data_IF_295897709468
#
_entry.id   IF_295897709468
#
_cell.length_a   1.000
_cell.length_b   1.000
_cell.length_c   1.000
_cell.angle_alpha   90.00
_cell.angle_beta   90.00
_cell.angle_gamma   90.00
#
_symmetry.space_group_name_H-M   'P 1'
#
loop_
_entity.id
_entity.type
_entity.pdbx_description
1 polymer ?
#
# COMPACT_ATOMS: atom_id res chain seq x y z
N UNK A 1 14.74 17.58 11.15
CA UNK A 1 14.53 19.41 11.68
C UNK A 1 13.70 19.12 12.69
N UNK A 2 13.98 19.86 14.10
CA UNK A 2 12.95 19.65 15.37
C UNK A 2 12.14 20.74 15.22
N UNK A 3 11.08 20.39 15.73
CA UNK A 3 9.45 20.93 15.53
C UNK A 3 8.81 21.15 13.75
N UNK A 4 9.65 20.24 13.29
CA UNK A 4 9.27 20.12 11.95
C UNK A 4 7.73 18.97 11.62
N UNK A 5 6.62 18.91 11.00
CA UNK A 5 5.65 18.11 11.02
C UNK A 5 6.00 16.88 9.19
N UNK A 6 5.64 15.83 9.78
CA UNK A 6 6.10 14.92 8.85
C UNK A 6 5.12 14.55 8.38
N UNK A 7 4.53 14.98 7.01
CA UNK A 7 3.62 14.16 6.31
C UNK A 7 3.81 13.78 4.52
N UNK A 8 4.60 12.68 4.69
CA UNK A 8 5.71 12.42 3.40
C UNK A 8 5.31 11.22 3.42
N UNK A 9 4.97 10.19 4.49
CA UNK A 9 5.07 8.48 4.46
C UNK A 9 4.04 7.61 4.73
N UNK A 10 2.78 8.52 4.90
CA UNK A 10 1.75 7.47 4.95
C UNK A 10 1.61 7.03 5.78
N UNK A 11 1.96 7.43 7.11
CA UNK A 11 1.96 6.86 8.78
C UNK A 11 0.66 7.59 9.40
N UNK A 12 0.17 6.53 10.44
CA UNK A 12 -0.77 7.09 11.03
C UNK A 12 0.06 8.21 12.40
N UNK A 13 -0.84 8.79 12.33
CA UNK A 13 -0.36 9.97 13.63
C UNK A 13 -1.01 8.92 14.72
N UNK A 14 -2.01 8.03 15.19
CA UNK A 14 -1.92 7.37 16.04
C UNK A 14 -1.07 6.38 16.52
N UNK A 15 -0.64 6.05 18.06
CA UNK A 15 0.46 5.09 18.22
C UNK A 15 -0.93 4.35 18.17
N UNK A 16 0.06 2.83 19.11
CA UNK A 16 -0.30 1.48 19.27
C UNK A 16 -1.63 1.28 20.30
N UNK A 17 -2.76 0.79 20.09
CA UNK A 17 -3.51 0.72 21.10
C UNK A 17 -3.20 0.25 22.37
N UNK A 18 -4.01 -0.05 23.90
CA UNK A 18 -2.98 -0.33 24.82
C UNK A 18 -3.22 -1.87 24.92
N UNK A 19 -3.91 -2.74 24.04
CA UNK A 19 -3.69 -4.42 24.12
C UNK A 19 -2.49 -4.29 23.45
N UNK A 20 -2.58 -3.96 21.99
CA UNK A 20 -1.10 -4.24 21.30
C UNK A 20 -0.10 -3.41 21.77
N UNK A 21 -0.02 -2.51 22.07
CA UNK A 21 1.29 -2.18 23.43
C UNK A 21 1.91 -3.01 24.30
N UNK A 22 0.85 -3.31 25.42
CA UNK A 22 0.51 -5.02 25.85
C UNK A 22 1.93 -5.85 25.43
N UNK A 23 1.06 -6.62 24.48
CA UNK A 23 1.64 -7.70 23.70
C UNK A 23 2.78 -7.49 23.25
N UNK A 24 3.89 -6.12 22.60
CA UNK A 24 4.57 -5.81 22.36
C UNK A 24 5.52 -6.13 23.39
N UNK A 25 5.03 -5.42 24.43
CA UNK A 25 6.00 -5.26 25.59
C UNK A 25 6.88 -6.89 26.28
N UNK A 26 5.41 -7.19 26.64
CA UNK A 26 5.12 -9.02 26.74
C UNK A 26 6.67 -9.80 25.97
N UNK A 27 6.62 -9.30 24.75
CA UNK A 27 6.93 -10.54 23.60
C UNK A 27 8.63 -9.96 23.20
N UNK A 28 9.07 -8.42 24.41
CA UNK A 28 10.20 -8.57 24.92
C UNK A 28 11.05 -9.44 25.63
N UNK A 29 10.46 -10.13 26.66
CA UNK A 29 10.87 -11.01 27.65
C UNK A 29 11.88 -12.12 26.84
N UNK A 30 11.49 -12.49 25.19
CA UNK A 30 12.14 -13.32 24.60
C UNK A 30 12.62 -12.93 23.60
N UNK A 31 13.26 -11.86 23.24
CA UNK A 31 14.18 -11.01 21.96
C UNK A 31 15.58 -11.72 21.88
N UNK A 32 15.87 -12.54 22.81
CA UNK A 32 17.31 -13.39 22.63
C UNK A 32 16.75 -14.85 22.13
N UNK A 33 15.64 -15.13 21.39
CA UNK A 33 15.02 -16.33 21.16
C UNK A 33 14.51 -15.83 19.46
N UNK A 34 14.95 -16.88 18.39
CA UNK A 34 14.72 -16.85 17.08
C UNK A 34 12.48 -17.17 17.06
N UNK A 35 12.10 -16.33 16.22
CA UNK A 35 10.63 -15.75 16.16
C UNK A 35 9.95 -17.38 15.60
N UNK A 36 9.10 -18.06 15.74
CA UNK A 36 8.11 -18.65 14.78
C UNK A 36 8.03 -18.63 13.62
N UNK A 37 9.40 -19.40 13.19
CA UNK A 37 9.75 -19.10 11.39
C UNK A 37 8.34 -19.76 10.16
N UNK A 38 7.53 -20.34 10.96
CA UNK A 38 6.11 -20.59 10.49
C UNK A 38 5.17 -20.02 10.41
N UNK A 39 4.90 -18.69 11.13
CA UNK A 39 4.13 -17.44 11.66
C UNK A 39 3.27 -18.63 11.83
N UNK A 40 2.53 -19.63 12.58
CA UNK A 40 1.87 -20.78 12.51
C UNK A 40 0.74 -19.61 13.20
N UNK A 41 0.36 -19.10 14.38
CA UNK A 41 -0.59 -18.57 15.07
C UNK A 41 -0.85 -17.31 14.14
N UNK A 42 0.36 -16.62 13.77
CA UNK A 42 -0.36 -15.28 13.26
C UNK A 42 -1.12 -15.72 11.90
N UNK A 43 -0.46 -16.95 11.14
CA UNK A 43 -1.64 -17.62 10.07
C UNK A 43 -2.65 -17.89 10.28
N UNK A 44 -3.32 -18.13 10.78
CA UNK A 44 -4.26 -19.11 11.62
C UNK A 44 -5.18 -17.99 12.31
N UNK A 45 -4.47 -16.84 12.76
CA UNK A 45 -5.37 -15.66 12.89
C UNK A 45 -5.65 -14.87 11.88
N UNK A 46 -5.13 -14.48 10.88
CA UNK A 46 -5.30 -14.26 9.95
C UNK A 46 -6.27 -14.47 8.51
N UNK A 47 -6.13 -15.94 8.87
CA UNK A 47 -7.12 -16.57 7.74
C UNK A 47 -8.45 -16.71 8.65
N UNK A 48 -8.50 -17.00 9.75
CA UNK A 48 -9.81 -16.35 10.34
C UNK A 48 -10.30 -14.70 10.04
N UNK A 49 -9.45 -14.20 10.28
CA UNK A 49 -9.81 -13.08 10.01
C UNK A 49 -10.73 -12.65 8.58
N UNK A 50 -9.94 -12.76 7.46
CA UNK A 50 -9.84 -12.87 5.83
C UNK A 50 -10.64 -14.28 5.37
N UNK A 51 -11.39 -14.83 5.91
CA UNK A 51 -12.22 -16.16 5.67
C UNK A 51 -11.53 -17.27 5.09
N UNK A 52 -10.72 -17.45 5.03
CA UNK A 52 -9.43 -18.63 4.18
C UNK A 52 -8.81 -19.54 5.58
N UNK A 53 -8.60 -20.45 4.46
CA UNK A 53 -7.58 -21.74 5.35
C UNK A 53 -6.22 -20.80 5.63
N UNK A 54 -5.65 -21.15 6.66
CA UNK A 54 -3.65 -20.92 6.76
C UNK A 54 -3.21 -21.06 5.67
N UNK A 55 -3.05 -21.96 4.72
CA UNK A 55 -2.49 -22.54 3.13
C UNK A 55 -2.25 -21.61 2.19
N UNK A 56 -3.34 -20.45 2.45
CA UNK A 56 -3.90 -19.72 1.62
C UNK A 56 -2.58 -18.47 2.29
N UNK A 57 -2.18 -18.55 3.05
CA UNK A 57 -1.93 -17.44 3.81
C UNK A 57 0.28 -17.24 3.61
N UNK A 58 0.29 -16.38 2.98
CA UNK A 58 1.95 -15.86 3.60
C UNK A 58 2.05 -14.54 3.84
N UNK A 59 3.10 -14.45 5.43
CA UNK A 59 3.61 -13.38 5.93
C UNK A 59 5.02 -12.91 5.42
N UNK A 60 4.87 -11.93 5.52
CA UNK A 60 6.78 -11.19 4.93
C UNK A 60 6.68 -9.97 5.78
N UNK A 61 8.13 -9.40 6.05
CA UNK A 61 8.48 -8.37 6.32
C UNK A 61 8.11 -6.85 5.78
N UNK A 62 6.83 -7.04 6.21
CA UNK A 62 6.39 -5.85 4.66
C UNK A 62 5.55 -6.71 3.95
N UNK A 63 4.13 -5.52 3.33
CA UNK A 63 4.13 -6.29 1.73
C UNK A 63 5.21 -6.14 0.54
N UNK A 64 6.12 -4.96 1.25
CA UNK A 64 6.96 -4.70 0.12
C UNK A 64 7.81 -6.26 0.14
N UNK A 65 8.09 -6.83 0.57
CA UNK A 65 8.68 -8.27 1.13
C UNK A 65 8.33 -9.01 -0.18
N UNK A 66 6.98 -9.15 -0.21
CA UNK A 66 5.99 -10.11 -0.89
C UNK A 66 5.47 -9.41 -1.88
N UNK A 67 5.56 -8.43 -2.01
CA UNK A 67 5.98 -7.99 -3.53
C UNK A 67 7.25 -8.17 -4.22
N UNK A 68 8.75 -8.23 -3.64
CA UNK A 68 9.88 -8.99 -4.23
C UNK A 68 9.77 -10.44 -4.41
N UNK A 69 9.62 -11.14 -3.49
CA UNK A 69 9.33 -12.72 -3.21
C UNK A 69 8.52 -12.97 -4.41
N UNK A 70 6.58 -12.19 -4.81
CA UNK A 70 6.20 -12.36 -5.86
C UNK A 70 7.10 -12.28 -7.39
N UNK A 71 8.28 -11.05 -7.27
CA UNK A 71 8.62 -11.25 -8.63
C UNK A 71 10.18 -12.27 -8.73
N UNK A 72 10.40 -12.49 -7.45
CA UNK A 72 11.17 -13.75 -7.54
C UNK A 72 11.03 -14.95 -7.77
N UNK A 73 9.35 -15.78 -7.44
CA UNK A 73 8.84 -16.77 -7.94
C UNK A 73 8.16 -16.90 -9.07
N UNK A 74 8.01 -15.48 -9.93
CA UNK A 74 7.60 -15.26 -11.46
C UNK A 74 8.23 -15.22 -12.25
N UNK A 75 9.70 -14.19 -12.25
CA UNK A 75 10.28 -13.85 -13.18
C UNK A 75 11.47 -13.62 -12.95
N UNK A 76 12.28 -13.52 -14.43
CA UNK A 76 13.72 -14.15 -14.68
C UNK A 76 14.55 -13.24 -15.58
N UNK A 77 15.71 -13.13 -15.82
CA UNK A 77 16.32 -12.34 -17.13
C UNK A 77 14.78 -12.58 -18.44
N UNK A 78 14.92 -11.21 -19.11
CA UNK A 78 14.00 -11.31 -20.31
C UNK A 78 12.57 -11.44 -20.24
N UNK A 79 11.86 -11.68 -18.99
CA UNK A 79 10.45 -12.00 -18.38
C UNK A 79 10.35 -10.36 -18.07
N UNK A 80 9.06 -10.06 -18.54
CA UNK A 80 8.37 -8.63 -18.34
C UNK A 80 6.77 -8.44 -17.27
N UNK A 81 7.22 -7.37 -16.23
CA UNK A 81 6.35 -7.31 -15.11
C UNK A 81 5.90 -6.16 -15.63
N UNK A 82 4.25 -5.79 -15.28
CA UNK A 82 3.54 -4.77 -16.06
C UNK A 82 2.55 -4.28 -14.76
N UNK A 83 3.10 -2.64 -14.59
CA UNK A 83 2.32 -2.09 -13.86
C UNK A 83 1.93 -0.46 -14.00
N UNK A 84 0.79 0.03 -13.34
CA UNK A 84 0.48 1.44 -14.02
C UNK A 84 1.38 2.15 -13.65
N UNK A 85 2.05 3.83 -14.42
CA UNK A 85 2.99 4.58 -13.68
C UNK A 85 2.53 5.96 -13.92
N UNK A 86 2.45 6.68 -13.09
CA UNK A 86 3.08 6.75 -12.01
C UNK A 86 2.39 5.88 -10.75
N UNK A 87 3.30 4.97 -10.41
CA UNK A 87 3.25 4.15 -8.67
C UNK A 87 4.22 4.11 -7.86
N UNK A 88 3.87 2.87 -6.90
CA UNK A 88 4.33 2.68 -6.40
C UNK A 88 6.32 2.40 -6.86
N UNK A 89 7.05 3.25 -6.15
CA UNK A 89 8.96 3.09 -6.76
C UNK A 89 9.93 2.17 -6.39
N UNK A 90 8.74 1.35 -5.60
CA UNK A 90 9.68 -0.04 -5.65
C UNK A 90 9.36 -0.89 -6.65
N UNK A 91 8.43 -1.09 -7.41
CA UNK A 91 8.14 -1.55 -8.42
C UNK A 91 9.40 -2.10 -9.28
N UNK A 92 9.60 -0.59 -10.18
CA UNK A 92 10.81 -0.47 -11.34
C UNK A 92 11.89 -1.22 -10.49
N UNK A 93 12.30 -0.98 -8.95
CA UNK A 93 13.63 -1.14 -8.22
C UNK A 93 14.08 -2.80 -8.57
N UNK A 94 12.50 -3.29 -7.61
CA UNK A 94 12.89 -5.19 -7.15
C UNK A 94 12.42 -5.53 -8.76
N UNK A 95 11.67 -5.37 -10.11
CA UNK A 95 12.11 -5.37 -11.29
C UNK A 95 13.21 -6.56 -11.99
N UNK A 96 14.06 -4.75 -12.14
CA UNK A 96 15.41 -5.21 -12.17
C UNK A 96 16.43 -5.51 -11.53
N UNK A 97 15.78 -5.63 -10.16
CA UNK A 97 17.02 -6.36 -9.49
C UNK A 97 17.29 -7.40 -9.57
N UNK A 98 15.91 -8.32 -9.86
CA UNK A 98 15.41 -9.23 -10.82
C UNK A 98 15.76 -10.03 -12.20
N UNK A 99 16.50 -9.05 -12.86
CA UNK A 99 16.69 -8.74 -14.06
C UNK A 99 15.65 -8.91 -14.90
N UNK A 100 14.45 -8.91 -14.28
CA UNK A 100 13.22 -8.54 -15.10
C UNK A 100 12.87 -7.26 -15.70
N UNK A 101 12.50 -6.82 -16.78
CA UNK A 101 12.10 -5.59 -17.62
C UNK A 101 10.62 -4.95 -17.14
N UNK A 102 10.93 -4.03 -16.72
CA UNK A 102 9.46 -3.35 -15.74
C UNK A 102 8.89 -2.32 -17.25
N UNK A 103 7.57 -3.09 -17.32
CA UNK A 103 6.88 -2.35 -18.17
C UNK A 103 5.94 -1.55 -17.70
N UNK A 104 6.15 -0.20 -17.99
CA UNK A 104 5.53 0.86 -17.36
C UNK A 104 4.33 1.43 -18.49
N UNK A 105 2.91 1.43 -17.88
CA UNK A 105 2.27 2.05 -18.74
C UNK A 105 1.47 3.20 -17.79
N UNK A 106 1.41 4.55 -18.76
CA UNK A 106 0.99 5.36 -18.34
C UNK A 106 -0.67 5.39 -17.95
N UNK A 107 -0.85 6.25 -16.75
CA UNK A 107 -1.90 6.40 -16.00
C UNK A 107 -3.03 7.46 -16.85
N UNK A 108 -4.51 6.85 -16.84
CA UNK A 108 -5.19 8.00 -17.39
C UNK A 108 -6.04 8.97 -16.23
N UNK A 109 -6.16 10.12 -16.44
CA UNK A 109 -6.63 10.60 -15.50
C UNK A 109 -6.14 10.45 -14.09
N UNK A 110 -4.90 10.20 -13.62
CA UNK A 110 -4.29 9.59 -12.36
C UNK A 110 -4.44 8.47 -11.98
N UNK A 111 -5.51 7.63 -12.78
CA UNK A 111 -5.91 6.17 -12.34
C UNK A 111 -5.20 5.19 -13.14
N UNK A 112 -5.27 3.66 -13.03
CA UNK A 112 -4.50 2.83 -13.41
C UNK A 112 -5.57 2.66 -15.06
N UNK A 113 -4.79 2.60 -16.21
CA UNK A 113 -5.31 2.23 -16.90
C UNK A 113 -5.43 0.81 -17.62
N UNK A 114 -6.55 0.03 -17.03
CA UNK A 114 -6.97 -1.47 -17.30
C UNK A 114 -6.31 -1.93 -18.45
N UNK A 115 -7.34 -1.49 -19.70
CA UNK A 115 -7.53 -1.83 -20.87
C UNK A 115 -6.01 -1.24 -21.29
N UNK A 116 -5.13 -0.44 -20.96
CA UNK A 116 -3.79 -0.26 -21.80
C UNK A 116 -2.62 -1.50 -21.44
N UNK A 117 -3.50 -1.41 -19.67
CA UNK A 117 -2.29 -2.89 -19.24
C UNK A 117 -2.56 -3.84 -19.83
N UNK A 118 -3.78 -4.59 -19.75
CA UNK A 118 -4.40 -5.58 -20.80
C UNK A 118 -3.57 -5.70 -22.68
N UNK A 119 -3.45 -4.62 -22.72
CA UNK A 119 -2.71 -4.39 -24.01
C UNK A 119 -1.36 -4.55 -24.10
N UNK A 120 -0.88 -4.03 -22.57
CA UNK A 120 0.37 -4.24 -22.53
C UNK A 120 1.04 -5.71 -22.74
N UNK A 121 0.31 -6.76 -22.69
CA UNK A 121 0.62 -8.06 -22.08
C UNK A 121 1.41 -8.56 -23.33
N UNK A 122 2.47 -9.66 -22.99
CA UNK A 122 3.12 -10.39 -23.68
C UNK A 122 3.02 -11.58 -23.61
N UNK A 123 3.75 -12.49 -24.94
CA UNK A 123 4.50 -13.61 -23.58
C UNK A 123 5.56 -13.56 -23.03
N UNK A 124 5.92 -12.74 -22.70
CA UNK A 124 7.06 -12.56 -21.52
C UNK A 124 6.81 -12.12 -20.37
N UNK A 125 5.33 -11.81 -20.34
CA UNK A 125 4.70 -11.36 -19.33
C UNK A 125 4.38 -12.09 -17.93
N UNK A 126 4.80 -12.40 -16.72
CA UNK A 126 5.06 -13.35 -15.67
C UNK A 126 4.05 -12.87 -14.79
N UNK A 127 3.90 -11.21 -14.06
CA UNK A 127 3.56 -10.67 -13.33
C UNK A 127 3.15 -9.26 -13.72
N UNK A 128 1.40 -9.15 -12.89
CA UNK A 128 1.19 -7.95 -13.05
C UNK A 128 0.61 -7.24 -11.66
N UNK A 129 1.55 -6.11 -11.67
CA UNK A 129 1.06 -5.31 -10.41
C UNK A 129 -0.32 -4.21 -10.03
N UNK A 130 -1.44 -4.59 -10.08
CA UNK A 130 -2.13 -3.83 -9.80
C UNK A 130 -2.70 -3.07 -7.84
N UNK A 131 -1.84 -1.86 -8.28
CA UNK A 131 -1.67 -1.12 -6.50
C UNK A 131 -3.35 -0.23 -6.53
N UNK A 132 -4.40 -0.96 -5.25
CA UNK A 132 -5.46 -0.24 -5.39
C UNK A 132 -6.31 0.14 -3.87
N UNK A 133 -6.13 1.12 -3.38
CA UNK A 133 -5.55 2.42 -3.92
C UNK A 133 -4.39 2.64 -4.42
N UNK A 134 -3.80 3.59 -5.35
CA UNK A 134 -2.54 3.99 -6.18
C UNK A 134 -1.81 4.52 -5.14
N UNK A 135 -0.78 4.44 -5.26
CA UNK A 135 0.41 5.81 -4.63
C UNK A 135 1.17 5.58 -5.51
N UNK A 136 1.60 7.06 -6.14
CA UNK A 136 0.94 8.39 -4.99
C UNK A 136 -0.30 8.80 -5.47
N UNK A 137 -1.30 8.42 -6.19
CA UNK A 137 -2.38 9.18 -6.85
C UNK A 137 -3.46 9.16 -5.60
N UNK A 138 -3.36 8.04 -4.95
CA UNK A 138 -4.59 7.98 -4.30
C UNK A 138 -5.89 7.34 -5.23
N UNK A 139 -6.11 7.25 -6.49
CA UNK A 139 -7.26 6.67 -7.03
C UNK A 139 -7.22 5.85 -6.84
N UNK A 140 -8.78 4.80 -7.34
CA UNK A 140 -9.01 3.30 -7.47
C UNK A 140 -9.43 3.34 -8.92
N UNK A 141 -8.98 1.57 -8.88
CA UNK A 141 -10.40 1.58 -10.01
C UNK A 141 -11.58 1.24 -9.66
N UNK A 142 -12.39 1.54 -10.66
CA UNK A 142 -13.62 0.81 -10.87
C UNK A 142 -13.63 -0.83 -10.52
N UNK A 143 -14.84 -1.33 -9.30
CA UNK A 143 -14.51 -2.62 -9.12
C UNK A 143 -15.15 -3.65 -10.56
N UNK A 144 -15.92 -3.37 -11.35
CA UNK A 144 -16.46 -3.96 -12.05
C UNK A 144 -15.41 -3.53 -13.29
N UNK A 145 -14.57 -2.66 -13.66
CA UNK A 145 -13.57 -2.84 -14.26
C UNK A 145 -12.62 -4.17 -13.91
N UNK A 146 -12.08 -3.58 -12.85
CA UNK A 146 -11.21 -4.73 -12.20
C UNK A 146 -11.66 -6.34 -12.22
N UNK A 147 -12.95 -6.57 -12.76
CA UNK A 147 -13.12 -8.04 -12.75
C UNK A 147 -12.78 -8.28 -14.49
N UNK A 148 -13.64 -7.13 -15.20
CA UNK A 148 -13.17 -7.72 -16.17
C UNK A 148 -12.06 -7.86 -17.18
N UNK A 149 -10.84 -6.91 -16.20
CA UNK A 149 -9.56 -7.00 -16.59
C UNK A 149 -9.02 -8.01 -16.38
N UNK A 150 -9.04 -9.09 -14.89
CA UNK A 150 -8.73 -9.97 -14.81
C UNK A 150 -9.06 -11.57 -15.14
N UNK A 151 -10.43 -11.31 -15.71
CA UNK A 151 -11.10 -12.20 -16.19
C UNK A 151 -10.39 -11.88 -18.34
N UNK A 152 -9.81 -10.87 -18.79
CA UNK A 152 -9.11 -10.86 -19.77
C UNK A 152 -7.32 -11.15 -19.91
N UNK A 153 -6.44 -11.26 -19.04
CA UNK A 153 -5.54 -12.02 -18.72
C UNK A 153 -5.53 -13.10 -18.85
N UNK A 154 -4.30 -14.04 -19.51
CA UNK A 154 -4.35 -15.24 -19.45
C UNK A 154 -3.58 -15.80 -17.81
N UNK A 155 -4.59 -16.70 -17.31
CA UNK A 155 -4.19 -17.49 -16.51
C UNK A 155 -2.75 -18.17 -16.01
N UNK A 156 -2.23 -17.93 -16.61
CA UNK A 156 -0.89 -18.52 -16.77
C UNK A 156 0.14 -17.09 -16.06
N UNK A 157 -0.09 -15.74 -16.19
CA UNK A 157 0.28 -14.54 -15.85
C UNK A 157 -0.15 -14.60 -13.85
N UNK A 158 0.39 -14.21 -13.17
CA UNK A 158 0.00 -13.84 -12.10
C UNK A 158 -0.35 -12.35 -11.95
N UNK A 159 -1.44 -11.85 -11.22
CA UNK A 159 -1.61 -10.69 -10.88
C UNK A 159 -1.69 -10.68 -9.35
N UNK A 160 -1.07 -9.02 -8.96
CA UNK A 160 -1.06 -9.29 -7.77
C UNK A 160 -2.17 -7.73 -7.41
N UNK A 161 -2.65 -7.66 -6.55
CA UNK A 161 -3.65 -6.30 -5.98
C UNK A 161 -2.68 -6.27 -4.92
N UNK A 162 -2.34 -4.80 -5.04
CA UNK A 162 -1.60 -4.32 -3.78
C UNK A 162 -2.75 -3.44 -3.02
N UNK A 163 -3.02 -3.96 -1.98
CA UNK A 163 -3.84 -3.20 -1.15
C UNK A 163 -3.52 -2.71 0.32
N UNK A 164 -2.60 -2.43 0.05
CA UNK A 164 -1.87 -0.89 1.00
C UNK A 164 -2.76 -0.48 1.80
N UNK A 165 -3.86 0.10 1.43
CA UNK A 165 -4.51 1.04 1.33
C UNK A 165 -6.33 0.88 1.67
N UNK A 166 -6.29 -0.09 1.69
CA UNK A 166 -7.64 -0.72 1.41
C UNK A 166 -8.74 -0.38 2.42
N UNK A 167 -8.26 0.28 3.77
CA UNK A 167 -8.80 -0.15 5.20
C UNK A 167 -9.80 1.63 4.73
N UNK A 168 -9.53 2.51 3.42
CA UNK A 168 -9.32 3.96 3.60
C UNK A 168 -10.47 4.44 2.44
N UNK A 169 -10.84 2.67 1.62
CA UNK A 169 -11.53 2.89 0.53
C UNK A 169 -13.20 3.08 1.11
N UNK A 170 -14.21 3.53 0.31
CA UNK A 170 -15.90 3.87 0.81
C UNK A 170 -16.39 2.80 0.04
N UNK A 171 -17.44 2.58 0.52
CA UNK A 171 -18.06 1.13 0.50
C UNK A 171 -18.47 0.97 -1.06
N UNK A 172 -19.03 2.00 -1.31
CA UNK A 172 -19.19 2.06 -3.27
C UNK A 172 -18.23 1.31 -4.07
N UNK A 173 -16.94 2.02 -3.48
CA UNK A 173 -15.28 1.49 -4.45
C UNK A 173 -14.94 0.35 -4.25
N UNK A 174 -14.97 -0.37 -3.32
CA UNK A 174 -14.63 -1.36 -2.74
C UNK A 174 -14.32 -2.60 -3.52
N UNK A 175 -13.91 -3.01 -3.91
CA UNK A 175 -13.52 -4.16 -4.81
C UNK A 175 -13.59 -5.54 -3.88
N UNK A 176 -14.04 -6.25 -4.21
CA UNK A 176 -14.43 -7.71 -3.69
C UNK A 176 -12.88 -9.06 -4.13
N UNK A 177 -11.84 -7.66 -3.92
CA UNK A 177 -10.64 -9.10 -3.85
C UNK A 177 -10.48 -10.50 -3.77
N UNK A 178 -10.94 -10.56 -2.22
CA UNK A 178 -11.10 -12.08 -1.74
C UNK A 178 -11.84 -12.85 -2.51
N UNK A 179 -13.47 -12.65 -2.97
CA UNK A 179 -14.11 -13.20 -3.72
C UNK A 179 -13.04 -13.54 -5.29
N UNK A 180 -12.51 -12.45 -5.43
CA UNK A 180 -11.37 -12.85 -6.65
C UNK A 180 -10.32 -13.96 -6.39
N UNK A 181 -9.47 -13.57 -5.71
CA UNK A 181 -8.90 -14.64 -5.00
C UNK A 181 -9.52 -16.44 -4.80
N UNK A 182 -10.86 -16.25 -4.87
CA UNK A 182 -11.61 -17.88 -4.98
C UNK A 182 -11.66 -17.80 -6.19
N UNK A 183 -11.97 -17.05 -7.15
CA UNK A 183 -12.28 -17.44 -8.59
C UNK A 183 -11.30 -17.68 -9.68
N UNK A 184 -9.92 -16.94 -9.03
CA UNK A 184 -9.02 -16.98 -9.37
C UNK A 184 -7.67 -17.14 -9.44
N UNK A 185 -7.17 -18.48 -9.54
CA UNK A 185 -5.81 -19.24 -8.87
C UNK A 185 -4.79 -18.72 -9.38
N UNK A 186 -4.53 -17.45 -10.35
CA UNK A 186 -4.06 -16.79 -10.51
C UNK A 186 -4.06 -15.18 -10.29
N UNK A 187 -4.78 -15.01 -8.71
CA UNK A 187 -4.80 -13.63 -7.92
C UNK A 187 -4.33 -13.95 -6.91
N UNK A 188 -3.27 -12.82 -6.49
CA UNK A 188 -3.12 -13.05 -5.13
C UNK A 188 -3.30 -11.15 -4.99
N UNK A 189 -3.57 -11.10 -3.36
CA UNK A 189 -3.77 -10.00 -2.88
C UNK A 189 -2.85 -9.92 -1.80
N UNK A 190 -2.16 -8.80 -1.63
CA UNK A 190 -1.17 -7.93 -0.63
C UNK A 190 -1.97 -7.07 0.58
N UNK A 191 -1.83 -7.34 1.39
CA UNK A 191 -2.00 -6.61 2.68
C UNK A 191 -1.14 -6.28 3.49
N UNK A 192 -0.54 -4.75 4.46
CA UNK A 192 -0.17 -4.71 5.31
C UNK A 192 -0.66 -3.91 7.25
N UNK A 193 0.17 -4.16 7.87
CA UNK A 193 -0.69 -3.86 8.81
C UNK A 193 0.70 -2.46 8.98
N UNK A 194 0.97 -1.52 8.35
CA UNK A 194 2.07 -0.77 8.44
C UNK A 194 0.96 0.84 8.27
N UNK A 195 -0.24 0.48 7.84
CA UNK A 195 -0.89 1.65 7.35
C UNK A 195 -2.10 2.12 8.33
N UNK A 196 -3.70 1.42 7.91
CA UNK A 196 -4.24 1.65 9.71
C UNK A 196 -4.42 0.87 10.77
N UNK A 197 -3.31 -0.20 10.47
CA UNK A 197 -3.12 -0.85 11.76
C UNK A 197 -2.04 -0.26 12.70
N UNK A 198 -1.15 0.65 11.73
CA UNK A 198 -0.46 1.69 12.84
C UNK A 198 1.07 1.07 12.88
N UNK A 199 1.42 -0.02 12.19
CA UNK A 199 2.82 -0.73 12.52
C UNK A 199 3.44 -0.85 11.46
N UNK A 200 3.71 0.67 11.32
CA UNK A 200 4.50 1.05 10.33
C UNK A 200 6.34 0.53 10.46
N UNK A 201 6.72 0.77 11.72
CA UNK A 201 8.14 0.48 12.24
C UNK A 201 8.29 -1.32 12.66
N UNK A 202 6.77 -1.92 12.87
CA UNK A 202 7.00 -3.25 13.14
C UNK A 202 7.28 -4.38 12.21
N UNK A 203 7.17 -3.39 10.54
CA UNK A 203 7.21 -4.35 9.59
C UNK A 203 6.43 -5.71 9.00
N UNK A 204 5.51 -5.54 9.36
CA UNK A 204 4.63 -6.92 8.85
C UNK A 204 3.42 -6.46 7.84
N UNK A 205 3.09 -7.57 7.07
CA UNK A 205 2.29 -7.98 6.00
C UNK A 205 1.82 -9.27 5.52
N UNK A 206 0.95 -8.80 4.79
CA UNK A 206 0.51 -10.73 4.46
C UNK A 206 -0.23 -10.98 2.77
N UNK A 207 0.33 -11.98 2.29
CA UNK A 207 -0.65 -12.15 0.95
C UNK A 207 -1.88 -12.98 1.51
N UNK A 208 -2.69 -13.03 0.54
CA UNK A 208 -3.89 -14.35 0.11
C UNK A 208 -4.17 -14.54 -0.99
N UNK A 209 -4.15 -15.30 -1.12
CA UNK A 209 -3.64 -16.26 -2.64
C UNK A 209 -3.94 -18.28 -2.87
N UNK A 210 -3.67 -18.56 -3.94
CA UNK A 210 -3.79 -19.66 -4.14
C UNK A 210 -2.71 -20.54 -2.79
N UNK A 211 -2.95 -21.47 -2.84
CA UNK A 211 -1.96 -22.56 -1.88
C UNK A 211 -0.45 -23.02 -2.70
N UNK A 212 -0.34 -23.02 -4.29
CA UNK A 212 0.37 -23.32 -4.94
C UNK A 212 1.63 -22.05 -4.75
N UNK A 213 0.61 -20.65 -5.04
CA UNK A 213 1.29 -19.45 -4.88
C UNK A 213 1.81 -18.95 -3.35
N UNK A 214 0.93 -19.50 -2.47
CA UNK A 214 1.25 -19.25 -0.81
C UNK A 214 2.78 -20.11 -0.83
N UNK A 215 2.74 -21.85 -1.38
CA UNK A 215 4.53 -22.60 -1.37
C UNK A 215 5.32 -22.13 -1.90
N UNK A 216 4.69 -21.51 -3.47
CA UNK A 216 6.19 -20.77 -4.10
C UNK A 216 6.69 -19.88 -3.09
N UNK A 217 6.14 -19.14 -2.88
CA UNK A 217 6.49 -17.76 -1.72
C UNK A 217 7.26 -17.98 -0.59
N UNK A 218 6.76 -19.39 0.04
CA UNK A 218 7.71 -20.22 0.96
C UNK A 218 8.95 -20.53 0.85
N UNK A 219 9.23 -20.82 -0.63
CA UNK A 219 10.36 -20.78 -0.86
C UNK A 219 11.52 -19.81 -1.06
N UNK A 220 11.46 -18.73 -1.01
CA UNK A 220 11.94 -17.42 -1.34
C UNK A 220 12.15 -16.45 -0.07
N UNK A 221 11.41 -16.90 0.69
CA UNK A 221 11.24 -15.93 1.78
C UNK A 221 12.94 -16.19 2.87
N UNK A 222 12.55 -14.58 3.51
CA UNK A 222 13.74 -14.56 4.23
C UNK A 222 13.50 -15.70 5.97
N UNK A 223 14.12 -16.07 6.19
CA UNK A 223 14.01 -16.84 7.46
C UNK A 223 13.81 -16.18 9.06
N UNK A 224 12.69 -16.02 9.69
CA UNK A 224 12.65 -15.38 10.73
C UNK A 224 12.82 -13.76 10.35
N UNK A 225 11.83 -13.41 9.34
CA UNK A 225 12.03 -12.06 8.72
C UNK A 225 10.91 -11.55 9.65
N UNK A 226 9.82 -11.93 10.25
CA UNK A 226 9.15 -11.19 10.95
C UNK A 226 9.45 -11.62 12.26
N UNK A 227 9.94 -10.54 13.18
CA UNK A 227 9.78 -11.02 14.22
C UNK A 227 8.86 -11.29 15.31
N UNK A 228 9.24 -11.99 16.67
CA UNK A 228 8.29 -12.24 17.47
C UNK A 228 7.17 -10.97 17.88
N UNK A 229 8.14 -9.80 18.42
CA UNK A 229 7.64 -8.84 18.42
C UNK A 229 6.45 -8.29 17.14
N UNK A 230 6.90 -8.56 16.13
CA UNK A 230 6.02 -7.95 14.88
C UNK A 230 4.51 -8.82 14.95
N UNK A 231 5.02 -10.45 15.23
CA UNK A 231 4.12 -11.28 14.82
C UNK A 231 2.76 -11.05 16.67
N UNK A 232 3.52 -11.04 17.42
CA UNK A 232 2.73 -10.73 18.74
C UNK A 232 1.62 -8.99 18.40
N UNK A 233 2.26 -8.14 18.04
CA UNK A 233 1.54 -6.75 17.86
C UNK A 233 0.70 -7.02 16.76
N UNK A 234 0.85 -7.54 15.72
CA UNK A 234 -0.30 -7.73 14.55
C UNK A 234 -1.61 -8.85 14.85
N UNK A 235 -1.08 -9.61 16.02
CA UNK A 235 -2.39 -10.75 16.37
C UNK A 235 -2.98 -9.80 17.06
N UNK A 236 -2.54 -9.14 17.91
CA UNK A 236 -3.29 -8.31 18.83
C UNK A 236 -3.61 -7.09 17.86
N UNK A 237 -3.22 -6.77 17.34
CA UNK A 237 -4.05 -5.92 16.34
C UNK A 237 -5.34 -6.37 15.94
N UNK A 238 -5.16 -7.80 15.29
CA UNK A 238 -6.58 -8.52 14.72
C UNK A 238 -7.50 -8.59 15.69
N UNK A 239 -7.12 -8.70 16.74
CA UNK A 239 -8.11 -9.08 17.55
C UNK A 239 -8.70 -7.64 18.09
N UNK A 240 -8.11 -6.43 17.86
CA UNK A 240 -8.62 -4.91 17.93
C UNK A 240 -9.40 -4.02 16.91
N UNK A 241 -9.23 -5.19 15.89
CA UNK A 241 -9.20 -4.31 14.87
C UNK A 241 -10.63 -3.52 14.03
N UNK A 242 -11.98 -3.88 14.96
CA UNK A 242 -12.97 -3.07 14.91
C UNK A 242 -12.68 -1.52 15.52
N UNK A 243 -11.85 -1.88 16.78
CA UNK A 243 -11.14 -0.10 17.28
C UNK A 243 -10.31 0.27 15.97
N UNK A 244 -9.14 -0.43 15.56
CA UNK A 244 -8.33 0.32 15.26
C UNK A 244 -8.79 0.57 13.89
N UNK A 245 -9.94 -0.26 12.73
CA UNK A 245 -10.68 0.71 11.89
C UNK A 245 -11.79 1.73 11.98
N UNK A 246 -12.17 2.01 13.03
CA UNK A 246 -12.91 2.58 13.56
C UNK A 246 -11.64 4.65 13.45
N UNK A 247 -10.74 4.11 13.41
CA UNK A 247 -9.92 5.40 13.42
C UNK A 247 -9.42 5.73 11.75
N UNK A 248 -10.09 4.78 11.07
CA UNK A 248 -9.82 5.24 9.42
C UNK A 248 -11.45 6.00 9.04
N UNK A 249 -12.21 6.20 9.43
CA UNK A 249 -13.59 6.80 9.75
C UNK A 249 -13.22 8.41 10.05
N UNK A 250 -12.20 8.78 10.82
CA UNK A 250 -11.49 10.12 11.20
C UNK A 250 -10.40 10.76 10.01
N UNK A 251 -9.97 9.53 9.69
CA UNK A 251 -9.02 10.27 8.68
C UNK A 251 -9.75 10.43 7.10
N UNK A 252 -10.83 9.30 6.78
CA UNK A 252 -11.47 9.65 5.57
C UNK A 252 -12.32 10.79 5.53
N UNK A 253 -12.96 11.35 7.13
CA UNK A 253 -13.61 12.68 7.26
C UNK A 253 -12.40 13.54 6.79
N UNK A 254 -11.51 13.35 7.35
CA UNK A 254 -10.17 14.48 7.42
C UNK A 254 -9.86 14.92 6.20
N UNK A 255 -9.70 13.45 5.52
CA UNK A 255 -9.40 13.59 3.74
C UNK A 255 -10.10 14.50 3.40
N UNK A 256 -11.32 14.18 3.25
CA UNK A 256 -12.38 15.09 2.45
C UNK A 256 -12.35 16.41 2.91
N UNK A 257 -11.99 16.89 3.96
CA UNK A 257 -11.97 18.07 4.50
C UNK A 257 -10.58 19.17 4.02
N UNK A 258 -9.56 18.41 3.76
CA UNK A 258 -8.32 18.32 3.46
C UNK A 258 -8.35 18.94 1.94
N UNK A 259 -8.96 17.73 1.31
CA UNK A 259 -9.72 17.63 -0.40
C UNK A 259 -10.27 18.86 -0.70
N UNK A 260 -11.44 19.41 -0.19
CA UNK A 260 -12.29 20.78 -0.39
C UNK A 260 -11.27 21.87 0.05
N UNK A 261 -10.78 21.66 0.71
CA UNK A 261 -9.58 23.00 0.87
C UNK A 261 -9.03 23.26 0.13
N UNK A 262 -8.13 22.81 -0.37
CA UNK A 262 -7.22 22.45 -1.65
C UNK A 262 -7.57 22.59 -2.69
N UNK A 263 -8.82 22.39 -2.73
CA UNK A 263 -9.72 22.42 -4.36
C UNK A 263 -10.19 24.14 -4.69
N UNK A 264 -10.77 24.28 -2.82
CA UNK A 264 -10.91 25.87 -2.75
C UNK A 264 -9.92 26.60 -2.94
N UNK A 265 -8.80 26.40 -2.46
CA UNK A 265 -7.59 27.14 -2.80
C UNK A 265 -6.98 27.17 -4.25
N UNK A 266 -7.90 26.33 -5.26
CA UNK A 266 -7.50 26.28 -6.37
C UNK A 266 -6.54 25.18 -7.07
N UNK A 267 -6.27 24.09 -6.37
CA UNK A 267 -5.24 22.81 -6.62
C UNK A 267 -6.13 21.93 -7.33
N UNK A 268 -5.96 21.38 -8.51
CA UNK A 268 -6.03 19.81 -9.03
C UNK A 268 -5.75 18.32 -8.09
N UNK A 269 -7.03 18.23 -7.36
CA UNK A 269 -6.77 16.93 -6.19
C UNK A 269 -7.55 15.93 -6.59
N UNK A 270 -6.86 15.05 -7.55
CA UNK A 270 -8.11 13.52 -7.65
C UNK A 270 -8.88 13.32 -6.59
N UNK A 271 -9.86 12.40 -6.95
CA UNK A 271 -10.30 11.63 -5.63
C UNK A 271 -9.67 11.06 -5.37
N UNK A 272 -9.59 10.97 -3.53
CA UNK A 272 -8.75 9.98 -3.30
C UNK A 272 -9.44 8.89 -2.50
N UNK A 273 -8.82 7.66 -2.19
CA UNK A 273 -9.50 6.64 -1.25
C UNK A 273 -8.27 5.72 -0.62
N UNK A 274 -7.23 6.91 -0.31
CA UNK A 274 -6.18 6.49 0.75
C UNK A 274 -6.15 7.59 1.94
N UNK A 275 -5.02 7.61 2.64
CA UNK A 275 -4.65 8.01 3.85
C UNK A 275 -3.81 9.44 3.18
N UNK A 276 -3.92 10.13 2.45
CA UNK A 276 -2.80 10.49 1.76
C UNK A 276 -3.97 11.47 0.33
N UNK A 277 -3.49 12.21 0.21
CA UNK A 277 -3.84 13.36 -1.35
C UNK A 277 -2.84 13.55 -2.26
N UNK A 278 -3.36 13.82 -3.48
CA UNK A 278 -2.65 13.67 -4.38
C UNK A 278 -2.06 15.39 -4.88
N UNK A 279 -1.38 15.93 -5.66
CA UNK A 279 -1.08 17.62 -5.75
C UNK A 279 -0.50 16.91 -7.24
N UNK A 280 -1.03 17.27 -8.56
CA UNK A 280 -0.38 17.02 -9.80
C UNK A 280 0.20 18.44 -9.97
N UNK A 281 1.99 18.68 -9.69
CA UNK A 281 2.40 20.15 -9.75
C UNK A 281 3.35 19.94 -10.67
N UNK A 282 3.01 19.52 -12.14
CA UNK A 282 4.17 18.94 -13.04
C UNK A 282 5.04 20.53 -13.29
N UNK A 283 6.21 20.33 -13.24
CA UNK A 283 7.53 20.85 -13.57
C UNK A 283 7.37 21.85 -12.18
N UNK A 284 6.43 21.85 -11.10
CA UNK A 284 7.09 22.67 -9.60
C UNK A 284 6.62 21.88 -8.30
N UNK A 285 6.84 20.56 -8.56
CA UNK A 285 6.71 19.77 -7.95
C UNK A 285 7.95 19.83 -6.43
N UNK A 286 8.76 20.00 -7.12
CA UNK A 286 10.37 20.27 -6.06
C UNK A 286 10.09 21.61 -5.47
N UNK A 287 10.18 22.60 -6.18
CA UNK A 287 9.97 23.89 -5.26
C UNK A 287 8.99 23.87 -3.85
N UNK A 288 8.06 23.00 -4.84
CA UNK A 288 6.70 23.05 -3.55
C UNK A 288 7.22 22.53 -2.42
N UNK A 289 8.07 21.29 -2.27
CA UNK A 289 8.59 20.53 -1.85
C UNK A 289 10.03 21.25 -0.93
N UNK A 290 10.20 21.99 -1.49
CA UNK A 290 11.51 22.91 -0.96
C UNK A 290 10.64 23.78 -0.15
N UNK A 291 9.80 24.85 -0.30
CA UNK A 291 9.22 25.70 0.04
C UNK A 291 8.37 25.68 1.32
N UNK A 292 8.20 23.47 1.13
CA UNK A 292 7.13 23.89 2.22
C UNK A 292 7.96 23.21 3.37
N UNK A 293 9.52 22.69 3.08
CA UNK A 293 10.44 21.98 4.26
C UNK A 293 10.50 23.88 4.67
N UNK A 294 11.10 24.68 4.15
CA UNK A 294 11.25 26.01 4.45
C UNK A 294 10.26 26.55 5.74
N UNK A 295 8.91 25.70 5.69
CA UNK A 295 7.78 26.28 6.52
C UNK A 295 7.85 25.08 7.24
N UNK A 296 8.99 24.17 7.76
CA UNK A 296 9.23 23.10 8.24
C UNK A 296 7.49 22.08 8.32
N UNK A 297 7.51 22.26 7.16
CA UNK A 297 6.00 21.12 6.25
C UNK A 297 6.90 19.94 5.44
N UNK A 298 7.18 18.78 6.34
CA UNK A 298 7.71 17.83 5.31
C UNK A 298 6.53 17.19 4.24
N UNK A 299 6.73 17.39 3.14
CA UNK A 299 5.87 16.63 2.13
C UNK A 299 6.83 15.36 1.13
N UNK A 300 5.99 14.40 0.16
CA UNK A 300 6.84 13.79 -0.64
C UNK A 300 6.71 13.89 -2.00
N UNK A 301 7.35 14.79 -2.80
CA UNK A 301 7.89 15.07 -4.16
C UNK A 301 8.14 13.49 -4.90
N UNK A 302 7.25 13.46 -6.24
CA UNK A 302 7.21 12.25 -7.12
C UNK A 302 7.89 13.04 -8.26
N UNK A 303 9.57 13.31 -8.49
CA UNK A 303 10.44 13.92 -9.70
C UNK A 303 9.86 15.49 -10.24
N UNK A 304 9.20 15.23 -11.13
CA UNK A 304 8.62 16.68 -11.57
C UNK A 304 6.87 16.78 -11.47
N UNK A 305 6.32 15.41 -11.61
CA UNK A 305 5.15 15.23 -11.50
C UNK A 305 3.93 15.49 -10.24
N UNK A 306 4.38 15.90 -9.03
CA UNK A 306 3.58 16.15 -8.28
C UNK A 306 4.20 15.78 -7.17
N UNK A 307 3.19 16.22 -5.79
CA UNK A 307 3.36 15.95 -4.43
C UNK A 307 2.85 15.46 -3.76
N UNK A 308 2.62 14.23 -2.70
CA UNK A 308 1.56 13.36 -2.48
C UNK A 308 1.77 13.53 -0.75
N UNK A 309 0.66 14.19 -0.28
CA UNK A 309 0.67 14.67 1.43
C UNK A 309 -0.50 13.41 2.36
N UNK A 310 0.73 13.19 2.87
CA UNK A 310 -0.19 12.63 4.44
C UNK A 310 -1.20 13.37 5.02
N UNK A 311 -2.50 12.58 4.77
CA UNK A 311 -3.75 13.41 5.70
C UNK A 311 -2.76 13.08 7.27
N UNK A 312 -2.82 13.64 8.26
CA UNK A 312 -2.38 13.93 9.40
C UNK A 312 -3.53 14.22 10.44
N UNK A 313 -2.94 14.62 11.99
CA UNK A 313 -3.94 15.11 12.40
C UNK A 313 -4.05 16.50 12.03
N UNK A 314 -5.63 17.00 12.87
CA UNK A 314 -5.95 18.09 12.01
C UNK A 314 -5.47 19.14 12.04
N UNK A 315 -4.75 19.51 13.29
CA UNK A 315 -3.56 20.43 13.41
C UNK A 315 -2.38 20.42 12.77
N UNK A 316 -1.74 19.21 12.14
CA UNK A 316 -0.89 19.40 11.07
C UNK A 316 -1.73 19.80 9.49
N UNK A 317 -2.73 18.37 9.58
CA UNK A 317 -3.38 19.88 8.55
C UNK A 317 -3.59 20.86 8.36
N UNK A 318 -3.97 21.53 9.12
CA UNK A 318 -4.46 22.85 9.09
C UNK A 318 -2.70 23.84 8.54
N UNK A 319 -2.17 23.46 9.55
CA UNK A 319 -0.74 24.19 9.05
C UNK A 319 -0.03 23.76 7.40
N UNK A 320 0.07 22.51 7.10
CA UNK A 320 -0.40 22.49 5.91
C UNK A 320 -1.25 23.23 5.11
N UNK A 321 -2.47 23.18 5.28
CA UNK A 321 -3.32 23.92 4.96
C UNK A 321 -3.21 25.59 4.10
N UNK A 322 -2.91 26.04 5.34
CA UNK A 322 -2.32 27.56 5.61
C UNK A 322 -0.72 27.78 4.42
N UNK A 323 -0.08 26.85 4.92
CA UNK A 323 1.27 26.92 3.43
C UNK A 323 0.67 27.26 1.98
N UNK A 324 -0.16 26.34 1.65
CA UNK A 324 -0.61 25.50 0.39
C UNK A 324 -1.45 26.29 -0.20
N UNK A 325 -2.72 26.88 0.62
CA UNK A 325 -3.48 28.23 0.04
C UNK A 325 -2.22 29.90 -0.26
N UNK A 326 -1.46 29.97 0.59
CA UNK A 326 -0.69 30.83 0.54
C UNK A 326 0.61 30.63 -0.99
N UNK A 327 1.07 29.68 -0.78
CA UNK A 327 1.80 28.84 -2.39
C UNK A 327 0.91 29.20 -3.52
N UNK A 328 -0.15 29.09 -3.61
CA UNK A 328 -0.15 28.92 -5.13
C UNK A 328 -0.78 30.49 -5.83
N UNK A 329 -1.17 31.13 -4.60
CA UNK A 329 -1.38 32.33 -5.19
C UNK A 329 -0.20 33.03 -5.18
N UNK A 330 1.11 32.70 -4.68
CA UNK A 330 2.41 33.86 -5.00
C UNK A 330 3.07 32.98 -6.04
N UNK A 331 2.66 31.95 -7.30
CA UNK A 331 3.48 31.46 -7.66
C UNK A 331 2.81 31.89 -9.21
#
# INVERSE_FOLDING_TARGET
MPGAIKIASNETVHGPLPGVRAAIEKSTDNINRYPDNGYVELKERLAKHVNFAPENIAVGCGSVSLCQQLIQITSTVGDEIVYGWRSFEIYPLQTRTAGATPVQVPLTDHTYDLDAMAAAVTDRTRLIFVRNPDNPTSTVVDPETLVRFIESVPSDILIALDEAYVEYITDDMLPDSFGLVRAHSNVVVLRTFSKAYGLAGLRVGYAVGDPDIITALGKVYVPFSATSVSQAAAIASLDAADELLARTDAVIAERARVTTALRDAGYTVPPSQANFVWLPLPGRAQAFAADSANSRIIVRPYGEDGVRVTVASEQENDMFLEFGSGWIDGA
#
